data_IF_210278999470
#
_entry.id   IF_210278999470
#
_cell.length_a   1.000
_cell.length_b   1.000
_cell.length_c   1.000
_cell.angle_alpha   90.00
_cell.angle_beta   90.00
_cell.angle_gamma   90.00
#
_symmetry.space_group_name_H-M   'P 1'
#
loop_
_entity.id
_entity.type
_entity.pdbx_description
1 polymer ?
#
# COMPACT_ATOMS: atom_id res chain seq x y z
N UNK A 1 61.22 -32.84 -34.24
CA UNK A 1 62.15 -31.65 -33.34
C UNK A 1 61.40 -30.59 -33.30
N UNK A 2 61.04 -30.07 -31.95
CA UNK A 2 60.20 -29.16 -31.40
C UNK A 2 59.91 -27.44 -32.53
N UNK A 3 58.98 -26.98 -31.20
CA UNK A 3 58.14 -27.61 -30.03
C UNK A 3 56.51 -26.49 -29.86
N UNK A 4 55.91 -27.35 -29.21
CA UNK A 4 54.38 -26.57 -28.47
C UNK A 4 54.78 -24.85 -28.15
N UNK A 5 53.76 -24.73 -28.77
CA UNK A 5 52.95 -23.02 -27.96
C UNK A 5 51.80 -23.13 -28.04
N UNK A 6 50.87 -23.06 -26.46
CA UNK A 6 50.00 -22.91 -25.73
C UNK A 6 49.05 -22.85 -25.80
N UNK A 7 47.70 -23.83 -25.79
CA UNK A 7 46.64 -24.03 -25.15
C UNK A 7 46.47 -22.15 -24.31
N UNK A 8 45.66 -21.65 -24.61
CA UNK A 8 44.83 -21.25 -24.05
C UNK A 8 43.75 -19.80 -24.48
N UNK A 9 43.28 -19.41 -25.73
CA UNK A 9 42.47 -18.82 -25.59
C UNK A 9 40.59 -19.05 -25.83
N UNK A 10 40.43 -20.08 -24.88
CA UNK A 10 38.75 -19.85 -25.20
C UNK A 10 38.86 -20.00 -23.11
N UNK A 11 37.50 -18.89 -23.24
CA UNK A 11 36.76 -18.99 -21.71
C UNK A 11 37.49 -17.15 -21.75
N UNK A 12 37.43 -16.05 -21.88
CA UNK A 12 36.69 -14.73 -21.74
C UNK A 12 35.59 -14.75 -22.05
N UNK A 13 34.29 -15.27 -22.31
CA UNK A 13 33.07 -14.65 -22.30
C UNK A 13 32.55 -14.84 -20.97
N UNK A 14 32.92 -13.90 -20.26
CA UNK A 14 32.58 -13.70 -18.72
C UNK A 14 31.31 -12.92 -19.27
N UNK A 15 30.14 -13.13 -18.62
CA UNK A 15 29.02 -12.35 -18.81
C UNK A 15 29.18 -11.36 -17.38
N UNK A 16 29.29 -9.91 -18.74
CA UNK A 16 28.67 -8.73 -17.59
C UNK A 16 27.62 -8.71 -17.51
N UNK A 17 26.62 -9.52 -16.34
CA UNK A 17 25.57 -9.23 -15.88
C UNK A 17 25.34 -7.89 -16.22
N UNK A 18 24.24 -7.72 -17.13
CA UNK A 18 23.70 -6.36 -16.81
C UNK A 18 22.53 -5.84 -15.50
N UNK A 19 23.65 -5.18 -15.12
CA UNK A 19 23.21 -4.33 -13.76
C UNK A 19 22.19 -3.18 -14.88
N UNK A 20 20.83 -2.92 -15.04
CA UNK A 20 20.29 -1.99 -15.30
C UNK A 20 20.74 -1.20 -14.21
N UNK A 21 22.19 0.16 -14.54
CA UNK A 21 22.66 1.46 -14.08
C UNK A 21 20.99 2.06 -14.64
N UNK A 22 20.10 2.43 -14.47
CA UNK A 22 18.63 3.76 -14.90
C UNK A 22 20.24 4.37 -15.39
N UNK A 23 19.96 5.13 -16.35
CA UNK A 23 20.91 6.37 -17.08
C UNK A 23 20.49 7.63 -16.10
N UNK A 24 21.58 8.06 -15.45
CA UNK A 24 21.69 9.54 -14.32
C UNK A 24 20.69 10.85 -14.77
N UNK A 25 21.08 10.70 -16.07
CA UNK A 25 19.80 11.86 -16.72
C UNK A 25 18.58 11.56 -16.49
N UNK A 26 17.78 10.63 -16.18
CA UNK A 26 16.70 10.77 -15.84
C UNK A 26 15.95 11.01 -14.38
N UNK A 27 17.13 11.12 -13.36
CA UNK A 27 16.83 11.00 -12.06
C UNK A 27 16.80 13.01 -12.18
N UNK A 28 17.19 13.17 -12.82
CA UNK A 28 17.30 14.83 -12.99
C UNK A 28 16.73 15.65 -13.47
N UNK A 29 15.65 14.88 -14.71
CA UNK A 29 14.76 15.43 -15.25
C UNK A 29 13.45 15.21 -14.76
N UNK A 30 13.22 14.23 -13.62
CA UNK A 30 11.79 13.82 -12.41
C UNK A 30 12.02 14.72 -11.36
N UNK A 31 13.39 15.29 -10.70
CA UNK A 31 13.99 16.01 -9.92
C UNK A 31 13.17 17.12 -10.22
N UNK A 32 13.58 18.01 -11.62
CA UNK A 32 12.84 19.17 -11.98
C UNK A 32 12.15 19.68 -12.10
N UNK A 33 11.09 18.39 -12.79
CA UNK A 33 9.62 18.30 -12.92
C UNK A 33 8.83 18.52 -11.15
N UNK A 34 9.12 17.61 -10.73
CA UNK A 34 8.55 17.73 -9.45
C UNK A 34 9.10 19.36 -8.60
N UNK A 35 10.59 19.17 -8.69
CA UNK A 35 10.88 21.12 -8.03
C UNK A 35 9.83 22.22 -8.74
N UNK A 36 9.79 21.96 -9.65
CA UNK A 36 9.00 22.83 -10.72
C UNK A 36 7.47 22.83 -9.74
N UNK A 37 6.72 21.65 -9.81
CA UNK A 37 5.57 21.53 -9.71
C UNK A 37 5.55 22.36 -8.10
N UNK A 38 6.54 21.65 -6.94
CA UNK A 38 6.38 22.38 -5.77
C UNK A 38 6.32 23.80 -5.64
N UNK A 39 7.08 24.49 -6.70
CA UNK A 39 7.36 25.78 -6.49
C UNK A 39 5.88 26.40 -7.66
N UNK A 40 5.31 25.85 -7.88
CA UNK A 40 4.29 26.90 -8.81
C UNK A 40 2.68 26.60 -7.90
N UNK A 41 2.84 25.41 -6.97
CA UNK A 41 1.67 25.30 -5.89
C UNK A 41 2.35 25.55 -4.44
N UNK A 42 3.57 26.60 -4.45
CA UNK A 42 3.69 26.95 -2.86
C UNK A 42 3.69 25.79 -1.83
N UNK A 43 4.55 24.44 -2.51
CA UNK A 43 4.75 23.39 -1.60
C UNK A 43 5.80 23.49 -1.03
N UNK A 44 6.54 22.92 -0.25
CA UNK A 44 7.73 22.75 0.73
C UNK A 44 7.88 20.89 1.28
N UNK A 45 8.85 20.18 0.63
CA UNK A 45 9.43 19.31 1.50
C UNK A 45 9.04 19.51 2.88
N UNK A 46 9.08 18.48 3.64
CA UNK A 46 8.82 18.14 4.81
C UNK A 46 9.83 18.59 5.60
N UNK A 47 9.97 19.45 6.51
CA UNK A 47 11.12 19.07 7.35
C UNK A 47 11.93 17.94 7.87
N UNK A 48 11.81 17.05 8.24
CA UNK A 48 12.23 16.02 8.67
C UNK A 48 13.06 15.24 7.53
N UNK A 49 14.57 15.41 8.12
CA UNK A 49 15.66 15.62 7.27
C UNK A 49 15.86 14.29 6.34
N UNK A 50 15.71 14.27 5.01
CA UNK A 50 16.21 13.47 4.02
C UNK A 50 14.98 13.41 2.66
N UNK A 51 13.77 13.68 3.27
CA UNK A 51 13.10 13.55 2.07
C UNK A 51 13.21 13.41 0.48
N UNK A 52 13.99 15.18 0.26
CA UNK A 52 14.22 14.93 -1.08
C UNK A 52 15.29 14.12 -1.55
N UNK A 53 16.11 13.74 -1.02
CA UNK A 53 16.95 12.81 -1.35
C UNK A 53 16.75 11.22 -1.30
N UNK A 54 15.55 11.15 -0.68
CA UNK A 54 15.07 9.76 -0.40
C UNK A 54 13.96 9.41 -1.72
N UNK A 55 12.73 10.69 -2.04
CA UNK A 55 11.81 10.32 -3.07
C UNK A 55 12.51 9.99 -4.58
N UNK A 56 13.79 10.57 -4.64
CA UNK A 56 14.45 9.84 -6.03
C UNK A 56 15.74 9.02 -5.72
N UNK A 57 15.62 7.95 -5.00
CA UNK A 57 16.24 7.00 -4.90
C UNK A 57 16.05 5.79 -5.61
N UNK A 58 16.96 5.41 -6.43
CA UNK A 58 17.32 4.45 -7.07
C UNK A 58 16.62 3.20 -6.51
N UNK A 59 15.97 1.73 -7.12
CA UNK A 59 15.48 0.82 -6.66
C UNK A 59 17.05 0.01 -5.82
N UNK A 60 16.97 0.04 -4.61
CA UNK A 60 18.32 -0.68 -3.74
C UNK A 60 17.93 -1.86 -3.65
N UNK A 61 18.97 -2.71 -4.86
CA UNK A 61 18.69 -4.02 -4.60
C UNK A 61 19.22 -5.40 -3.31
N UNK A 62 20.18 -4.60 -3.04
CA UNK A 62 20.72 -5.08 -1.46
C UNK A 62 19.66 -4.91 -0.94
N UNK A 63 18.79 -4.40 -0.31
CA UNK A 63 17.22 -4.65 0.95
C UNK A 63 16.18 -5.63 0.01
N UNK A 64 16.72 -6.31 -1.33
CA UNK A 64 15.86 -7.23 -1.17
C UNK A 64 16.14 -8.51 -0.90
N UNK A 65 17.24 -8.72 -0.14
CA UNK A 65 18.38 -9.70 0.83
C UNK A 65 17.23 -9.77 1.92
N UNK A 66 16.47 -8.41 2.60
CA UNK A 66 15.67 -8.63 3.99
C UNK A 66 14.69 -9.34 3.76
N UNK A 67 13.94 -9.49 5.09
CA UNK A 67 12.47 -10.53 4.78
C UNK A 67 11.30 -9.80 3.97
N UNK A 68 10.73 -10.85 3.23
CA UNK A 68 10.21 -10.11 1.71
C UNK A 68 9.25 -10.94 2.19
N UNK A 69 7.55 -10.12 2.19
CA UNK A 69 6.66 -10.96 2.27
C UNK A 69 6.38 -10.81 0.55
N UNK A 70 5.66 -12.35 0.13
CA UNK A 70 4.91 -12.49 -1.20
C UNK A 70 3.51 -12.08 -0.95
N UNK A 71 2.69 -11.89 -2.30
CA UNK A 71 1.27 -12.20 -2.29
C UNK A 71 1.21 -13.54 -3.84
N UNK A 72 -0.07 -13.94 -4.07
CA UNK A 72 -0.16 -15.12 -4.79
C UNK A 72 -0.94 -14.33 -6.00
N UNK A 73 -1.48 -13.05 -5.64
CA UNK A 73 -2.40 -12.07 -6.66
C UNK A 73 -2.83 -11.12 -6.10
N UNK A 74 -4.11 -10.06 -6.61
CA UNK A 74 -4.58 -9.53 -5.93
C UNK A 74 -6.32 -9.67 -6.85
N UNK A 75 -7.24 -9.19 -6.24
CA UNK A 75 -8.30 -8.95 -6.81
C UNK A 75 -9.16 -6.88 -6.63
N UNK A 76 -10.05 -6.95 -7.99
CA UNK A 76 -10.45 -5.74 -7.67
C UNK A 76 -11.93 -6.21 -7.26
N UNK A 77 -12.69 -5.38 -6.14
CA UNK A 77 -13.91 -5.17 -6.09
C UNK A 77 -14.36 -4.64 -7.51
N UNK A 78 -15.68 -4.98 -7.21
CA UNK A 78 -17.20 -4.54 -8.36
C UNK A 78 -16.71 -2.76 -8.17
N UNK A 79 -17.08 -2.24 -8.78
CA UNK A 79 -16.78 -0.87 -8.86
C UNK A 79 -18.10 -0.23 -8.52
N UNK A 80 -18.35 0.31 -8.41
CA UNK A 80 -19.67 1.40 -8.46
C UNK A 80 -20.75 0.55 -7.07
N UNK A 81 -20.45 -0.40 -6.29
CA UNK A 81 -21.29 -1.22 -5.14
C UNK A 81 -20.23 -0.82 -4.19
N UNK A 82 -20.95 -0.56 -3.12
CA UNK A 82 -20.79 -0.17 -2.08
C UNK A 82 -20.90 -1.27 -0.95
N UNK A 83 -21.46 -2.36 -1.30
CA UNK A 83 -22.12 -3.67 -0.91
C UNK A 83 -20.90 -4.45 -1.22
N UNK A 84 -20.66 -4.84 -2.37
CA UNK A 84 -19.10 -5.63 -2.74
C UNK A 84 -18.21 -4.82 -2.05
N UNK A 85 -17.89 -3.87 -1.84
CA UNK A 85 -16.66 -3.14 -1.09
C UNK A 85 -17.01 -3.79 0.48
N UNK A 86 -17.69 -3.70 1.04
CA UNK A 86 -18.20 -3.91 2.35
C UNK A 86 -18.07 -5.40 1.98
N UNK A 87 -17.78 -5.97 2.02
CA UNK A 87 -18.01 -7.67 1.48
C UNK A 87 -16.46 -8.30 1.64
N UNK A 88 -16.12 -7.33 0.63
CA UNK A 88 -14.04 -7.08 0.60
C UNK A 88 -13.39 -6.72 1.91
N UNK A 89 -14.08 -5.53 2.97
CA UNK A 89 -13.52 -5.21 3.89
C UNK A 89 -13.68 -5.81 4.65
N UNK A 90 -15.00 -6.79 5.29
CA UNK A 90 -15.13 -7.74 6.43
C UNK A 90 -14.31 -8.74 6.46
N UNK A 91 -13.63 -9.07 4.90
CA UNK A 91 -12.57 -9.94 4.96
C UNK A 91 -11.31 -9.44 5.27
N UNK A 92 -10.74 -8.49 4.79
CA UNK A 92 -9.17 -7.78 5.12
C UNK A 92 -9.47 -6.05 4.69
N UNK A 93 -7.87 -5.52 5.38
CA UNK A 93 -8.09 -4.00 4.69
C UNK A 93 -8.28 -3.92 3.14
N UNK A 94 -8.77 -3.02 2.22
CA UNK A 94 -8.83 -3.04 1.23
C UNK A 94 -8.33 -1.39 0.53
N UNK A 95 -7.27 -1.56 -0.49
CA UNK A 95 -7.18 -0.66 -0.93
C UNK A 95 -7.71 0.37 -2.13
N UNK A 96 -8.45 1.73 -1.52
CA UNK A 96 -9.34 2.18 -2.52
C UNK A 96 -8.68 3.53 -2.85
N UNK A 97 -9.27 3.79 -4.11
CA UNK A 97 -9.21 5.07 -4.86
C UNK A 97 -10.35 6.23 -3.95
N UNK A 98 -9.70 7.49 -3.60
CA UNK A 98 -10.62 8.53 -3.41
C UNK A 98 -10.37 10.07 -3.97
N UNK A 99 -11.14 10.81 -4.40
CA UNK A 99 -10.85 12.30 -4.47
C UNK A 99 -10.51 13.23 -3.26
N UNK A 100 -9.42 13.45 -3.00
CA UNK A 100 -9.22 13.85 -1.60
C UNK A 100 -8.28 15.80 -2.15
N UNK A 101 -8.62 16.30 -2.91
CA UNK A 101 -7.97 17.86 -2.97
C UNK A 101 -8.50 18.59 -2.50
N UNK A 102 -10.45 18.39 -2.33
CA UNK A 102 -10.85 19.39 -1.76
C UNK A 102 -10.30 19.92 -0.25
N UNK A 103 -10.28 21.26 -0.43
CA UNK A 103 -10.28 22.07 1.13
C UNK A 103 -10.78 21.37 2.58
N UNK A 104 -12.30 21.03 2.41
CA UNK A 104 -12.82 20.59 3.32
C UNK A 104 -12.06 19.12 3.77
N UNK A 105 -11.72 18.14 2.94
CA UNK A 105 -11.28 16.69 3.19
C UNK A 105 -9.96 17.35 3.71
N UNK A 106 -8.84 18.13 3.15
CA UNK A 106 -7.75 18.41 3.69
C UNK A 106 -7.31 18.56 4.86
N UNK A 107 -8.26 19.80 5.57
CA UNK A 107 -8.54 20.28 7.24
C UNK A 107 -9.57 19.55 7.73
N UNK A 108 -9.99 18.11 7.62
CA UNK A 108 -10.74 17.11 8.19
C UNK A 108 -9.95 16.77 10.07
N UNK A 109 -10.62 17.18 10.47
CA UNK A 109 -10.33 17.02 12.22
C UNK A 109 -10.78 15.34 12.78
N UNK A 110 -12.57 15.52 12.50
CA UNK A 110 -12.96 14.57 13.36
C UNK A 110 -14.39 14.61 12.71
N UNK A 111 -15.47 13.17 13.13
CA UNK A 111 -16.47 13.05 12.95
C UNK A 111 -16.81 12.14 11.53
N UNK A 112 -17.87 12.05 11.11
CA UNK A 112 -18.45 11.36 9.87
C UNK A 112 -17.96 12.38 8.54
N UNK A 113 -17.00 12.10 8.26
CA UNK A 113 -16.97 13.35 6.50
C UNK A 113 -17.85 12.50 5.75
N UNK A 114 -18.76 14.15 5.55
CA UNK A 114 -19.96 14.10 4.72
C UNK A 114 -19.42 15.44 3.63
N UNK A 115 -18.44 16.07 4.12
CA UNK A 115 -18.44 17.42 3.07
C UNK A 115 -17.99 17.19 1.43
N UNK A 116 -18.08 18.51 0.85
CA UNK A 116 -17.77 18.17 -0.66
C UNK A 116 -16.80 18.28 -0.89
N UNK A 117 -17.23 16.61 -1.87
CA UNK A 117 -16.12 16.01 -2.59
C UNK A 117 -16.92 15.17 -4.15
N UNK A 118 -16.12 14.99 -4.95
CA UNK A 118 -16.34 14.42 -6.40
C UNK A 118 -15.61 13.26 -6.69
N UNK A 119 -15.75 12.75 -8.00
CA UNK A 119 -14.80 11.56 -8.25
C UNK A 119 -13.99 11.90 -8.93
N UNK A 120 -13.03 12.44 -9.39
CA UNK A 120 -11.61 12.89 -9.87
C UNK A 120 -11.05 12.42 -9.06
N UNK A 121 -10.72 10.83 -8.72
CA UNK A 121 -9.63 10.23 -8.16
C UNK A 121 -8.29 10.72 -7.81
N UNK A 122 -7.85 11.08 -6.70
CA UNK A 122 -6.47 11.63 -6.71
C UNK A 122 -5.55 11.04 -5.93
N UNK A 123 -6.13 9.89 -4.68
CA UNK A 123 -5.54 9.72 -3.70
C UNK A 123 -5.99 8.27 -3.25
N UNK A 124 -5.23 7.48 -3.02
CA UNK A 124 -5.37 6.15 -2.38
C UNK A 124 -4.96 5.83 -0.81
N UNK A 125 -5.82 5.53 -0.62
CA UNK A 125 -6.07 5.17 1.22
C UNK A 125 -6.55 4.19 1.20
N UNK A 126 -6.30 3.77 2.67
CA UNK A 126 -6.84 2.22 2.92
C UNK A 126 -8.14 1.60 3.95
N UNK A 127 -9.41 1.24 3.28
CA UNK A 127 -10.23 0.74 3.83
C UNK A 127 -10.00 -0.07 5.11
N UNK A 128 -9.88 0.05 6.40
CA UNK A 128 -9.96 -1.13 7.43
C UNK A 128 -11.18 -1.16 8.32
N UNK A 129 -12.46 -0.68 7.82
CA UNK A 129 -13.35 -1.16 8.36
C UNK A 129 -14.81 -0.36 8.04
N UNK A 130 -15.55 -0.49 8.83
CA UNK A 130 -16.93 0.44 8.30
C UNK A 130 -18.02 0.19 9.77
N UNK A 131 -18.31 1.50 10.15
CA UNK A 131 -19.54 0.77 11.55
C UNK A 131 -20.71 1.86 11.02
N UNK A 132 -21.33 2.06 11.94
CA UNK A 132 -22.70 2.88 12.36
C UNK A 132 -22.27 3.81 13.62
N UNK A 133 -22.93 5.35 13.44
CA UNK A 133 -22.71 6.08 14.70
C UNK A 133 -24.11 6.31 14.68
N UNK A 134 -24.81 7.33 15.41
CA UNK A 134 -25.84 8.04 15.50
C UNK A 134 -26.92 7.55 14.60
N UNK A 135 -26.69 6.77 14.05
CA UNK A 135 -27.30 6.13 13.12
C UNK A 135 -27.07 6.70 11.36
N UNK A 136 -25.77 7.25 11.16
CA UNK A 136 -24.90 7.49 10.37
C UNK A 136 -23.88 6.20 10.23
N UNK A 137 -23.80 5.53 8.80
CA UNK A 137 -23.03 4.65 8.52
C UNK A 137 -21.81 5.59 7.73
N UNK A 138 -20.67 4.84 8.15
CA UNK A 138 -19.61 5.11 7.69
C UNK A 138 -18.21 3.64 7.31
N UNK A 139 -17.02 4.40 6.24
CA UNK A 139 -16.26 3.75 6.23
C UNK A 139 -15.16 4.42 7.59
N UNK A 140 -14.15 2.96 7.61
CA UNK A 140 -13.00 3.30 8.75
C UNK A 140 -11.72 3.19 7.49
N UNK A 141 -11.64 4.65 7.40
CA UNK A 141 -9.74 4.81 6.49
C UNK A 141 -8.73 5.24 7.37
N UNK A 142 -7.67 4.73 6.45
CA UNK A 142 -6.32 4.94 7.03
C UNK A 142 -5.94 5.64 5.84
N UNK A 143 -5.23 7.32 6.41
CA UNK A 143 -5.09 7.63 5.81
C UNK A 143 -3.26 7.42 5.75
N UNK A 144 -2.33 8.69 5.07
CA UNK A 144 -0.65 8.51 4.82
C UNK A 144 -0.67 10.04 5.04
N UNK A 145 -1.02 10.74 5.79
CA UNK A 145 -0.77 12.26 5.94
C UNK A 145 -0.22 12.51 7.67
N UNK A 146 0.17 10.97 8.39
CA UNK A 146 0.52 11.25 9.76
C UNK A 146 -0.46 11.49 11.03
N UNK A 147 -0.26 10.96 11.95
CA UNK A 147 -1.05 10.85 13.04
C UNK A 147 -1.55 12.59 13.36
N UNK A 148 -1.17 13.48 13.03
CA UNK A 148 -2.00 14.71 13.42
C UNK A 148 -3.06 15.34 12.28
N UNK A 149 -3.37 14.41 11.92
CA UNK A 149 -4.45 15.07 10.70
C UNK A 149 -5.53 13.78 10.80
N UNK A 150 -7.28 14.06 10.68
CA UNK A 150 -7.74 13.49 10.90
C UNK A 150 -7.71 13.17 12.38
N UNK A 151 -8.57 11.68 12.84
CA UNK A 151 -8.50 11.17 13.88
C UNK A 151 -7.70 9.51 14.11
N UNK A 152 -6.63 10.65 14.33
CA UNK A 152 -5.17 9.66 14.22
C UNK A 152 -4.57 9.47 13.38
N UNK A 153 -4.84 9.70 12.06
CA UNK A 153 -4.50 9.92 10.88
C UNK A 153 -5.69 9.21 10.32
N UNK A 154 -6.74 8.73 10.69
CA UNK A 154 -8.01 8.14 9.89
C UNK A 154 -8.84 9.21 9.62
N UNK A 155 -9.87 8.67 8.87
CA UNK A 155 -11.24 9.90 8.77
C UNK A 155 -11.97 7.94 8.37
N UNK A 156 -13.42 8.88 8.70
CA UNK A 156 -14.78 8.14 8.75
C UNK A 156 -15.37 8.84 7.70
N UNK A 157 -15.32 8.32 6.59
CA UNK A 157 -16.26 8.46 5.59
C UNK A 157 -17.46 8.33 5.78
N UNK A 158 -18.48 8.71 4.84
CA UNK A 158 -20.03 8.37 5.19
C UNK A 158 -20.18 7.27 3.98
N UNK A 159 -20.87 6.63 4.23
CA UNK A 159 -21.49 5.13 3.55
C UNK A 159 -22.75 5.34 3.15
N UNK A 160 -23.27 4.28 2.45
CA UNK A 160 -24.65 4.10 2.06
C UNK A 160 -25.22 5.25 1.48
N UNK A 161 -24.46 6.11 0.62
CA UNK A 161 -24.99 7.42 -0.33
C UNK A 161 -25.35 7.48 -1.59
N UNK A 162 -26.25 8.09 -1.54
CA UNK A 162 -27.26 7.80 -2.99
C UNK A 162 -26.56 7.48 -4.31
N UNK A 163 -25.34 7.75 -4.44
CA UNK A 163 -24.57 7.60 -5.71
C UNK A 163 -23.94 6.37 -5.35
N UNK A 164 -23.87 5.46 -6.76
CA UNK A 164 -23.76 3.66 -5.80
C UNK A 164 -22.08 4.02 -6.04
N UNK A 165 -20.59 5.05 -6.37
CA UNK A 165 -19.86 5.16 -6.11
C UNK A 165 -19.10 5.30 -4.61
N UNK A 166 -19.93 5.97 -3.58
CA UNK A 166 -20.00 5.87 -2.69
C UNK A 166 -19.35 7.73 -2.38
N UNK A 167 -19.67 8.23 -1.53
CA UNK A 167 -18.71 9.36 -0.65
C UNK A 167 -17.34 9.21 -1.69
N UNK A 168 -17.28 10.23 -2.31
CA UNK A 168 -15.53 10.85 -2.66
C UNK A 168 -14.82 9.81 -3.70
N UNK A 169 -15.81 8.76 -4.12
CA UNK A 169 -15.61 7.47 -5.05
C UNK A 169 -15.03 6.51 -4.28
N UNK A 170 -15.28 6.67 -3.09
CA UNK A 170 -14.55 4.92 -2.97
C UNK A 170 -14.47 4.03 -3.09
N UNK A 171 -15.97 3.69 -3.86
CA UNK A 171 -16.11 2.33 -3.85
C UNK A 171 -16.16 2.28 -5.91
N UNK A 172 -15.30 3.35 -6.58
CA UNK A 172 -15.12 3.25 -8.06
C UNK A 172 -13.46 2.69 -8.40
N UNK A 173 -12.65 2.26 -7.44
CA UNK A 173 -11.60 1.62 -7.85
C UNK A 173 -11.16 1.47 -6.43
N UNK A 174 -11.37 -0.36 -6.13
CA UNK A 174 -10.71 -1.07 -4.59
C UNK A 174 -10.23 -2.47 -5.12
N UNK A 175 -8.86 -2.87 -4.90
CA UNK A 175 -8.31 -3.40 -4.55
C UNK A 175 -7.66 -4.56 -3.61
N UNK A 176 -7.66 -5.94 -3.29
CA UNK A 176 -7.51 -6.51 -2.06
C UNK A 176 -5.87 -7.54 -2.56
N UNK A 177 -5.03 -7.85 -1.67
CA UNK A 177 -4.20 -8.51 -2.24
C UNK A 177 -4.76 -10.10 -1.78
N UNK A 178 -4.18 -10.87 -2.88
CA UNK A 178 -4.77 -12.52 -2.23
C UNK A 178 -3.41 -13.30 -1.95
N UNK A 179 -3.51 -13.70 -0.41
CA UNK A 179 -2.44 -15.23 -0.12
C UNK A 179 -3.41 -15.91 0.18
N UNK A 180 -2.94 -16.99 -0.40
CA UNK A 180 -3.35 -18.66 -0.13
C UNK A 180 -3.29 -19.09 1.11
N UNK A 181 -4.09 -19.92 2.04
CA UNK A 181 -3.06 -20.80 2.85
C UNK A 181 -2.42 -21.68 2.49
N UNK A 182 -1.41 -21.70 3.07
CA UNK A 182 -0.64 -23.69 2.75
C UNK A 182 -1.53 -24.41 3.14
N UNK A 183 -2.08 -25.58 2.36
CA UNK A 183 -2.73 -25.95 2.77
C UNK A 183 -1.40 -27.32 3.54
N UNK A 184 -1.76 -27.44 4.75
CA UNK A 184 -1.38 -28.20 5.42
C UNK A 184 -1.90 -29.75 5.56
N UNK A 185 -1.18 -30.20 5.00
CA UNK A 185 -2.34 -31.59 5.02
C UNK A 185 -2.18 -32.07 6.74
N UNK A 186 -3.48 -32.31 6.62
CA UNK A 186 -3.78 -32.85 7.58
C UNK A 186 -3.45 -34.82 7.95
N UNK A 187 -2.19 -34.79 8.43
CA UNK A 187 -1.55 -36.18 7.86
C UNK A 187 -0.32 -36.43 9.05
N UNK A 188 -0.43 -35.19 10.08
CA UNK A 188 0.66 -35.85 11.12
C UNK A 188 -0.31 -35.46 12.28
N UNK A 189 -0.98 -36.45 12.88
CA UNK A 189 -1.37 -36.60 14.52
C UNK A 189 0.05 -35.44 15.23
N UNK A 190 -0.73 -34.69 16.13
CA UNK A 190 0.25 -34.32 17.02
C UNK A 190 -0.24 -34.59 17.97
N UNK A 191 0.73 -35.94 18.41
CA UNK A 191 0.09 -36.83 19.63
C UNK A 191 0.26 -35.73 20.84
N UNK A 192 -0.90 -35.23 21.38
CA UNK A 192 -1.63 -34.47 22.52
C UNK A 192 -1.55 -35.81 23.57
N UNK A 193 -0.26 -36.54 24.23
CA UNK A 193 -0.38 -37.43 25.00
C UNK A 193 0.63 -36.99 25.83
N UNK A 194 -0.18 -36.39 26.85
CA UNK A 194 0.69 -36.23 28.39
C UNK A 194 1.52 -34.73 28.61
N UNK A 195 0.61 -33.72 28.75
CA UNK A 195 1.05 -32.73 29.79
C UNK A 195 -0.10 -32.16 30.92
N UNK A 196 -0.28 -33.27 31.42
CA UNK A 196 -0.86 -32.80 32.61
C UNK A 196 0.14 -32.04 34.03
N UNK A 197 -0.23 -30.45 33.49
CA UNK A 197 0.36 -30.14 34.86
C UNK A 197 -0.44 -28.85 34.90
N UNK A 198 -1.53 -29.37 35.76
CA UNK A 198 -2.66 -28.66 36.12
C UNK A 198 -2.02 -26.95 36.94
N UNK A 199 -1.99 -25.97 36.15
CA UNK A 199 -2.73 -24.97 37.49
C UNK A 199 -3.65 -24.26 36.59
N UNK A 200 -4.82 -23.94 37.11
CA UNK A 200 -5.72 -23.26 37.02
C UNK A 200 -5.70 -21.92 37.54
N UNK A 201 -5.57 -21.13 36.10
CA UNK A 201 -5.94 -19.30 37.04
C UNK A 201 -7.66 -19.57 37.24
N UNK A 202 -8.12 -19.34 38.01
CA UNK A 202 -9.45 -18.23 38.88
C UNK A 202 -9.22 -16.94 38.30
N UNK A 203 -10.74 -16.59 38.09
CA UNK A 203 -11.42 -15.58 38.12
C UNK A 203 -11.00 -14.14 38.12
#
# INVERSE_FOLDING_TARGET
MAPLFIFLLLIFLSLTSSSLSIPIQYESETRQIFEGWLIKHSKSYNNNTNEKEERYRVCDTNKLSSRVVSIDGYRFVNPRNENSLKKAVANQPVSVAIEAFGPDFQLYTSGIYDGVCGISLDHAVTAIGYGTEAGEDYWLVKNSWGENWGEEGYVRIKRNTNPPHGKCGIAMFATYPIKKKRHVNEGSAFDVSNDTDGKKATA
#
